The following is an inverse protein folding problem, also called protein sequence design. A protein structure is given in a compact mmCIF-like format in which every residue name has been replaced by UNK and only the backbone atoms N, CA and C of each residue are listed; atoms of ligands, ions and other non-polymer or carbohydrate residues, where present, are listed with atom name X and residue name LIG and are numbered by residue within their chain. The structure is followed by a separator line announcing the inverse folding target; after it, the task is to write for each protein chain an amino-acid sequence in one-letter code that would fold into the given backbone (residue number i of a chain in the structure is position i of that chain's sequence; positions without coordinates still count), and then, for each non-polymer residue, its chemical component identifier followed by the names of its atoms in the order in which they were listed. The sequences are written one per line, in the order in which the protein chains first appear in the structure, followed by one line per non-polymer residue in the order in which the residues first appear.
data_IF_545764561604
#
_entry.id   IF_545764561604
#
_cell.length_a   1.000
_cell.length_b   1.000
_cell.length_c   1.000
_cell.angle_alpha   90.00
_cell.angle_beta   90.00
_cell.angle_gamma   90.00
#
_symmetry.space_group_name_H-M   'P 1'
#
loop_
_entity.id
_entity.type
_entity.pdbx_description
1 polymer ?
#
# COMPACT_ATOMS: atom_id res chain seq x y z
N UNK A 1 -25.07 20.97 31.13
CA UNK A 1 -24.59 21.72 30.55
C UNK A 1 -23.29 22.37 31.61
N UNK A 2 -21.79 21.92 30.48
CA UNK A 2 -20.73 21.76 31.02
C UNK A 2 -20.26 20.51 31.86
N UNK A 3 -19.64 19.54 30.58
CA UNK A 3 -18.57 18.79 30.93
C UNK A 3 -18.13 18.56 29.83
N UNK A 4 -18.48 20.04 28.44
CA UNK A 4 -17.70 19.38 27.33
C UNK A 4 -16.90 20.34 26.68
N UNK A 5 -15.80 21.07 27.93
CA UNK A 5 -14.83 22.14 27.17
C UNK A 5 -13.75 21.29 28.27
N UNK A 6 -13.13 20.38 27.38
CA UNK A 6 -11.05 20.16 28.57
C UNK A 6 -10.76 19.62 27.71
N UNK A 7 -11.20 19.32 25.75
CA UNK A 7 -10.30 18.48 25.04
C UNK A 7 -10.72 19.49 23.45
N UNK A 8 -10.34 20.85 23.92
CA UNK A 8 -10.24 21.62 22.59
C UNK A 8 -9.57 22.00 22.35
N UNK A 9 -9.18 21.92 21.18
CA UNK A 9 -7.85 22.20 19.55
C UNK A 9 -6.62 22.45 20.34
N UNK A 10 -6.03 22.36 21.23
CA UNK A 10 -4.40 22.00 20.87
C UNK A 10 -3.77 20.81 20.53
N UNK A 11 -4.55 19.70 20.85
CA UNK A 11 -3.31 18.47 19.82
C UNK A 11 -3.34 18.72 18.25
N UNK A 12 -3.35 19.37 18.11
CA UNK A 12 -2.25 19.91 16.51
C UNK A 12 -1.83 18.21 16.69
N UNK A 13 -1.48 17.45 14.86
CA UNK A 13 -1.02 16.77 14.69
C UNK A 13 0.58 16.05 15.13
N UNK A 14 1.30 17.29 15.71
CA UNK A 14 2.35 17.12 16.26
C UNK A 14 3.33 16.50 17.18
N UNK A 15 2.29 15.64 18.41
CA UNK A 15 2.98 15.04 19.23
C UNK A 15 2.06 13.24 19.54
N UNK A 16 1.39 12.40 18.18
CA UNK A 16 0.84 11.33 18.49
C UNK A 16 2.22 10.06 18.10
N UNK A 17 3.42 10.74 18.18
CA UNK A 17 4.33 9.78 18.09
C UNK A 17 4.95 9.86 18.77
N UNK A 18 4.57 10.15 20.16
CA UNK A 18 5.35 9.74 21.14
C UNK A 18 4.54 9.12 22.48
N UNK A 19 3.29 8.67 21.42
CA UNK A 19 2.25 8.67 22.50
C UNK A 19 2.63 7.21 22.81
N UNK A 20 2.19 6.21 23.51
CA UNK A 20 2.49 4.75 23.84
C UNK A 20 1.38 4.50 23.62
N UNK A 21 1.54 3.75 22.66
CA UNK A 21 0.10 2.43 22.53
C UNK A 21 0.14 1.26 22.78
N UNK A 22 0.79 0.44 23.60
CA UNK A 22 1.38 -0.75 23.99
C UNK A 22 2.71 -1.30 24.44
N UNK A 23 2.63 -2.52 24.60
CA UNK A 23 3.75 -3.12 25.15
C UNK A 23 4.35 -4.54 24.18
N UNK A 24 5.50 -4.26 24.28
CA UNK A 24 5.41 -5.92 23.55
C UNK A 24 5.41 -7.04 24.54
N UNK A 25 4.63 -7.94 23.79
CA UNK A 25 5.05 -9.32 24.76
C UNK A 25 5.65 -10.59 23.95
N UNK A 26 5.55 -11.61 24.81
CA UNK A 26 6.24 -12.87 24.14
C UNK A 26 7.44 -13.19 23.28
N UNK A 27 7.98 -13.70 22.48
CA UNK A 27 9.44 -14.31 21.70
C UNK A 27 8.78 -12.89 20.74
N UNK A 28 10.23 -12.40 20.10
CA UNK A 28 10.35 -11.37 18.90
C UNK A 28 11.31 -12.25 18.24
N UNK A 29 10.65 -11.69 16.68
CA UNK A 29 11.97 -11.93 15.67
C UNK A 29 12.04 -10.69 15.20
N UNK A 30 13.24 -11.11 14.26
CA UNK A 30 14.29 -9.89 12.94
C UNK A 30 12.58 -9.64 12.40
N UNK A 31 11.67 -10.49 12.13
CA UNK A 31 10.28 -10.00 11.05
C UNK A 31 9.23 -9.50 11.55
N UNK A 32 9.12 -10.31 13.08
CA UNK A 32 7.64 -10.25 13.52
C UNK A 32 8.07 -9.66 15.05
N UNK A 33 6.93 -9.20 15.68
CA UNK A 33 6.67 -9.03 17.15
C UNK A 33 5.49 -9.58 17.43
N UNK A 34 4.64 -9.10 18.65
CA UNK A 34 3.92 -8.91 19.55
C UNK A 34 3.16 -8.47 20.42
N UNK A 35 2.81 -7.53 20.30
CA UNK A 35 2.36 -6.48 21.49
C UNK A 35 0.86 -6.15 21.99
N UNK A 36 0.82 -6.22 23.49
CA UNK A 36 -0.81 -5.64 23.45
C UNK A 36 -1.27 -4.25 23.49
N UNK A 37 -2.27 -3.70 22.98
CA UNK A 37 -2.61 -2.18 22.86
C UNK A 37 -2.98 -2.07 24.55
N UNK A 38 -2.12 -0.92 24.67
CA UNK A 38 -2.74 -0.05 25.76
C UNK A 38 -4.36 0.01 25.95
N UNK A 39 -5.11 0.08 27.07
CA UNK A 39 -6.35 0.16 27.08
C UNK A 39 -6.83 1.57 26.91
N UNK A 40 -7.84 2.12 26.22
CA UNK A 40 -7.94 3.64 25.98
C UNK A 40 -7.05 3.72 24.18
N UNK A 41 -6.07 3.17 23.89
CA UNK A 41 -5.21 3.41 23.01
C UNK A 41 -5.66 2.55 21.47
N UNK A 42 -7.26 1.49 21.38
CA UNK A 42 -7.33 0.93 21.02
C UNK A 42 -8.65 1.44 19.69
N UNK A 43 -8.27 2.63 19.54
CA UNK A 43 -8.96 3.16 18.37
C UNK A 43 -7.41 4.32 17.49
N UNK A 44 -6.33 4.13 17.70
CA UNK A 44 -5.13 4.65 17.44
C UNK A 44 -4.58 3.33 16.90
N UNK A 45 -4.77 1.96 17.26
CA UNK A 45 -3.71 0.85 16.58
C UNK A 45 -4.70 0.13 15.59
N UNK A 46 -4.50 0.47 14.59
CA UNK A 46 -5.87 -0.47 13.10
C UNK A 46 -4.94 -1.58 12.39
N UNK A 47 -5.38 -2.10 11.76
CA UNK A 47 -4.56 -2.85 10.68
C UNK A 47 -3.89 -2.06 9.67
N UNK A 48 -2.78 -2.16 9.14
CA UNK A 48 -1.58 -1.52 8.13
C UNK A 48 -1.63 -0.18 9.24
N UNK A 49 -2.07 -0.04 10.18
CA UNK A 49 -0.90 1.34 10.99
C UNK A 49 0.23 0.89 11.58
N UNK A 50 1.17 1.82 11.44
CA UNK A 50 2.73 1.94 11.31
C UNK A 50 3.13 2.17 13.03
N UNK A 51 3.52 1.19 13.55
CA UNK A 51 4.04 1.24 15.04
C UNK A 51 6.11 1.27 14.62
N UNK A 52 6.41 1.73 15.91
CA UNK A 52 7.89 1.95 16.35
C UNK A 52 8.23 1.30 17.21
N UNK A 53 9.44 0.70 17.55
CA UNK A 53 10.10 0.02 18.79
C UNK A 53 11.26 0.46 19.25
N UNK A 54 12.40 0.69 20.20
CA UNK A 54 13.78 0.43 20.02
C UNK A 54 14.31 -0.52 19.90
N UNK A 55 15.03 -0.85 19.13
CA UNK A 55 15.74 -1.98 18.72
C UNK A 55 16.99 -2.01 20.38
N UNK A 56 16.75 -3.53 20.64
CA UNK A 56 17.91 -3.88 22.07
C UNK A 56 19.33 -3.32 21.96
N UNK A 57 19.89 -3.62 21.53
CA UNK A 57 21.43 -2.57 21.30
C UNK A 57 21.60 -2.01 20.91
N UNK A 58 21.23 -0.79 19.77
CA UNK A 58 21.39 0.49 18.88
C UNK A 58 20.67 1.78 19.35
N UNK A 59 19.51 0.96 19.87
CA UNK A 59 18.69 2.19 20.00
C UNK A 59 18.02 2.50 18.98
N UNK A 60 18.56 2.50 17.61
CA UNK A 60 17.56 2.50 16.38
C UNK A 60 16.09 2.14 16.81
N UNK A 61 15.57 2.86 15.79
CA UNK A 61 13.76 2.76 16.30
C UNK A 61 13.56 1.75 14.65
N UNK A 62 13.09 0.68 15.54
CA UNK A 62 12.21 -0.77 14.41
C UNK A 62 11.03 0.11 14.18
N UNK A 63 10.43 -0.24 12.62
CA UNK A 63 9.56 0.44 12.28
C UNK A 63 8.91 -0.87 11.61
N UNK A 64 7.49 -1.03 11.74
CA UNK A 64 6.91 -1.84 11.47
C UNK A 64 5.17 -1.79 11.90
N UNK A 65 4.49 -2.38 10.28
CA UNK A 65 3.60 -2.40 10.41
C UNK A 65 2.14 -3.37 10.88
N UNK A 66 1.10 -3.06 11.26
CA UNK A 66 0.49 -3.99 12.01
C UNK A 66 -0.50 -4.58 11.35
N UNK A 67 -0.66 -6.19 11.21
CA UNK A 67 -1.15 -7.25 10.19
C UNK A 67 -2.28 -7.71 10.46
N UNK A 68 -2.24 -8.00 12.64
CA UNK A 68 -3.23 -8.40 12.84
C UNK A 68 -3.32 -7.61 13.83
N UNK A 69 -5.07 -7.99 14.74
CA UNK A 69 -5.54 -7.65 16.01
C UNK A 69 -6.45 -8.63 16.43
N UNK A 70 -5.67 -8.91 17.43
CA UNK A 70 -6.84 -10.42 18.02
C UNK A 70 -7.39 -9.88 19.33
N UNK A 71 -8.39 -10.49 19.96
CA UNK A 71 -9.11 -9.84 21.00
C UNK A 71 -9.21 -11.51 22.07
N UNK A 72 -8.23 -10.96 22.73
CA UNK A 72 -8.04 -12.71 23.47
C UNK A 72 -8.90 -12.15 25.22
N UNK A 73 -8.90 -13.00 25.89
CA UNK A 73 -9.81 -13.04 26.98
C UNK A 73 -9.58 -13.74 27.91
N UNK A 74 -8.22 -14.10 28.98
CA UNK A 74 -7.72 -15.06 29.80
C UNK A 74 -8.65 -16.05 30.41
N UNK A 75 -10.04 -15.02 31.05
CA UNK A 75 -11.10 -15.74 31.44
C UNK A 75 -11.80 -16.69 30.69
N UNK A 76 -11.98 -16.61 29.52
CA UNK A 76 -12.51 -17.16 28.35
C UNK A 76 -11.88 -18.23 27.22
N UNK A 77 -10.96 -18.92 28.26
CA UNK A 77 -10.05 -19.91 27.23
C UNK A 77 -11.11 -20.59 25.81
N UNK A 78 -10.71 -21.26 24.83
CA UNK A 78 -12.16 -21.59 23.57
C UNK A 78 -12.48 -22.71 24.42
N UNK A 79 -11.76 -23.56 25.80
CA UNK A 79 -12.35 -24.67 26.18
C UNK A 79 -13.52 -24.23 26.84
N UNK A 80 -13.84 -23.45 27.13
CA UNK A 80 -15.49 -22.73 27.64
C UNK A 80 -16.51 -22.86 26.99
N UNK A 81 -16.47 -23.21 25.89
CA UNK A 81 -17.60 -23.12 24.61
C UNK A 81 -18.81 -23.82 25.04
N UNK A 82 -18.74 -24.63 26.42
CA UNK A 82 -20.10 -25.88 26.43
C UNK A 82 -20.80 -25.51 27.77
N UNK A 83 -20.20 -24.40 28.44
CA UNK A 83 -21.19 -23.29 29.65
C UNK A 83 -21.58 -22.57 29.36
N UNK A 84 -22.16 -21.75 28.15
CA UNK A 84 -22.64 -20.41 28.61
C UNK A 84 -23.02 -19.35 29.10
N UNK A 85 -24.19 -20.09 30.39
CA UNK A 85 -24.89 -19.59 31.14
C UNK A 85 -23.51 -18.72 32.49
N UNK A 86 -22.18 -19.47 32.30
CA UNK A 86 -20.93 -18.72 33.19
C UNK A 86 -20.49 -17.71 32.83
N UNK A 87 -20.59 -18.08 31.36
CA UNK A 87 -19.77 -17.01 30.78
C UNK A 87 -20.84 -15.13 31.03
N UNK A 88 -21.64 -15.30 30.77
CA UNK A 88 -22.39 -13.80 30.94
C UNK A 88 -22.18 -13.07 31.88
N UNK A 89 -20.95 -13.46 33.54
CA UNK A 89 -21.60 -13.14 34.51
C UNK A 89 -19.61 -12.80 34.51
N UNK A 90 -18.97 -13.04 33.84
CA UNK A 90 -17.34 -12.69 33.97
C UNK A 90 -17.09 -12.23 32.33
N UNK A 91 -17.58 -11.68 31.82
CA UNK A 91 -17.70 -11.25 30.20
C UNK A 91 -17.08 -10.01 29.99
N UNK A 92 -16.63 -9.25 30.85
CA UNK A 92 -16.47 -7.52 30.95
C UNK A 92 -14.98 -7.31 31.43
N UNK A 93 -14.65 -8.75 31.97
CA UNK A 93 -13.31 -8.29 32.68
C UNK A 93 -12.00 -9.14 31.74
N UNK A 94 -11.13 -8.54 31.61
CA UNK A 94 -9.88 -9.59 30.83
C UNK A 94 -9.62 -9.77 29.41
N UNK A 95 -10.42 -8.85 28.83
CA UNK A 95 -10.32 -8.33 27.45
C UNK A 95 -9.36 -7.92 27.13
N UNK A 96 -8.26 -8.17 26.38
CA UNK A 96 -6.59 -7.49 26.07
C UNK A 96 -6.80 -7.86 24.43
N UNK A 97 -6.66 -6.57 23.65
CA UNK A 97 -6.59 -6.59 22.10
C UNK A 97 -4.51 -7.27 22.09
N UNK A 98 -4.23 -8.08 21.88
CA UNK A 98 -2.86 -8.31 20.91
C UNK A 98 -2.68 -7.88 19.36
N UNK A 99 -1.60 -7.47 19.01
CA UNK A 99 -1.60 -6.97 17.87
C UNK A 99 -0.35 -7.79 17.32
N UNK A 100 -0.40 -8.29 15.96
CA UNK A 100 0.90 -8.62 15.46
C UNK A 100 1.57 -8.07 14.38
N UNK A 101 2.87 -7.36 14.60
CA UNK A 101 3.19 -6.79 13.79
C UNK A 101 4.43 -7.07 12.88
N UNK A 102 4.40 -6.98 11.50
CA UNK A 102 5.27 -7.20 10.57
C UNK A 102 6.53 -5.96 10.49
N UNK A 103 7.66 -6.35 11.14
CA UNK A 103 8.97 -5.88 11.03
C UNK A 103 9.27 -5.34 9.53
N UNK A 104 9.37 -3.84 9.55
CA UNK A 104 10.02 -3.35 7.90
C UNK A 104 10.90 -3.01 7.96
N UNK A 105 12.07 -2.42 8.99
CA UNK A 105 13.43 -2.54 9.18
C UNK A 105 13.33 -1.74 10.47
N UNK A 106 14.78 -1.16 10.68
CA UNK A 106 15.42 -0.22 11.28
C UNK A 106 16.13 0.64 11.16
N UNK A 107 15.29 1.55 11.32
CA UNK A 107 15.15 3.18 10.95
C UNK A 107 16.65 3.75 11.85
N UNK A 108 17.76 4.46 10.53
CA UNK A 108 18.79 5.01 11.02
C UNK A 108 18.85 6.25 11.12
N UNK A 109 17.69 7.24 10.60
CA UNK A 109 17.58 8.72 10.07
C UNK A 109 17.64 8.57 8.96
N UNK A 110 18.17 7.68 8.08
CA UNK A 110 18.82 7.75 6.64
C UNK A 110 17.87 7.08 5.74
N UNK A 111 18.13 5.86 6.03
CA UNK A 111 17.61 4.41 5.37
C UNK A 111 17.13 3.29 6.37
N UNK A 112 16.02 2.53 5.73
CA UNK A 112 15.42 1.60 6.62
C UNK A 112 16.40 0.21 6.19
N UNK A 113 16.87 -0.73 7.33
CA UNK A 113 17.91 -1.42 7.05
C UNK A 113 17.46 -2.67 7.87
N UNK A 114 17.82 -3.90 7.12
CA UNK A 114 17.16 -5.50 8.20
C UNK A 114 18.19 -4.95 9.42
N UNK A 115 16.81 -5.34 10.77
CA UNK A 115 17.85 -5.10 12.03
C UNK A 115 18.28 -6.21 12.40
N UNK A 116 19.43 -5.89 13.09
CA UNK A 116 20.79 -7.07 13.44
C UNK A 116 20.03 -7.73 14.88
N UNK A 117 20.01 -6.73 15.28
CA UNK A 117 19.02 -6.80 16.75
C UNK A 117 17.63 -7.17 16.67
N UNK A 118 17.45 -7.79 18.21
CA UNK A 118 15.99 -8.37 18.34
C UNK A 118 15.50 -7.40 19.02
N UNK A 119 14.44 -7.45 19.68
CA UNK A 119 13.70 -5.92 20.47
C UNK A 119 13.36 -6.71 22.21
N UNK A 120 13.40 -5.71 23.00
CA UNK A 120 13.22 -6.54 24.17
C UNK A 120 11.76 -7.08 24.69
N UNK A 121 11.01 -8.43 25.19
CA UNK A 121 10.33 -8.40 25.91
C UNK A 121 10.12 -7.24 26.67
N UNK A 122 8.25 -6.40 26.55
CA UNK A 122 8.43 -5.04 27.76
C UNK A 122 8.75 -3.86 27.21
N UNK A 123 9.19 -4.10 25.78
CA UNK A 123 9.74 -2.54 25.50
C UNK A 123 8.41 -1.90 24.96
N UNK A 124 8.43 -0.46 25.27
CA UNK A 124 7.25 0.23 24.70
C UNK A 124 7.27 0.87 23.16
N UNK A 125 5.56 -0.07 22.55
CA UNK A 125 5.27 0.15 21.19
C UNK A 125 4.56 1.65 21.30
N UNK A 126 4.88 2.72 19.98
CA UNK A 126 4.30 4.06 19.81
C UNK A 126 3.95 3.95 18.62
N UNK A 127 3.30 4.88 18.40
CA UNK A 127 2.68 5.21 16.44
C UNK A 127 4.03 5.72 16.03
N UNK A 128 4.61 5.30 14.95
CA UNK A 128 5.71 6.29 13.88
C UNK A 128 4.99 7.66 14.00
N UNK A 129 5.98 8.91 13.28
CA UNK A 129 5.12 9.90 12.82
C UNK A 129 5.48 10.20 10.99
N UNK A 130 3.84 10.40 10.97
CA UNK A 130 3.93 10.93 9.27
C UNK A 130 5.16 11.63 9.07
N UNK A 131 6.16 12.29 9.20
CA UNK A 131 7.29 12.73 8.93
C UNK A 131 8.27 11.44 8.97
N UNK A 132 8.49 10.79 9.61
CA UNK A 132 9.22 9.43 9.62
C UNK A 132 8.72 8.61 8.52
N UNK A 133 7.82 8.21 8.43
CA UNK A 133 7.05 7.71 6.87
C UNK A 133 7.67 8.09 5.78
N UNK A 134 7.08 9.84 5.61
CA UNK A 134 7.72 10.28 4.83
C UNK A 134 8.67 10.34 3.92
N UNK A 135 9.84 10.21 5.10
CA UNK A 135 11.42 10.23 4.76
C UNK A 135 12.35 9.01 4.62
N UNK A 136 11.15 8.11 5.60
CA UNK A 136 11.08 6.07 4.74
C UNK A 136 11.11 5.93 3.32
N UNK A 137 10.32 6.71 2.69
CA UNK A 137 9.56 6.61 1.83
C UNK A 137 10.35 7.10 0.55
N UNK A 138 11.34 8.18 0.55
CA UNK A 138 12.28 8.54 -0.25
C UNK A 138 11.94 8.91 -1.35
N UNK A 139 10.81 10.11 -1.27
CA UNK A 139 10.09 10.50 -2.30
C UNK A 139 10.85 11.77 -3.66
N UNK A 140 11.66 11.39 -4.24
CA UNK A 140 11.68 12.59 -5.29
C UNK A 140 9.74 13.15 -6.48
N UNK A 141 9.57 13.86 -5.64
CA UNK A 141 8.12 14.43 -6.31
C UNK A 141 8.25 14.96 -7.95
N UNK A 142 9.63 15.27 -7.80
CA UNK A 142 9.79 15.80 -9.16
C UNK A 142 9.98 15.12 -10.49
N UNK A 143 10.29 13.85 -10.13
CA UNK A 143 10.61 12.67 -11.21
C UNK A 143 9.84 11.31 -10.83
N UNK A 144 8.42 11.42 -10.36
CA UNK A 144 7.78 10.64 -9.51
C UNK A 144 6.21 10.50 -9.78
N UNK A 145 5.78 9.70 -9.64
CA UNK A 145 4.37 9.42 -9.92
C UNK A 145 3.58 9.68 -8.87
N UNK A 146 2.48 10.17 -8.61
CA UNK A 146 1.81 10.33 -7.33
C UNK A 146 0.47 8.93 -7.35
N UNK A 147 0.42 7.96 -6.52
CA UNK A 147 0.16 6.79 -6.58
C UNK A 147 -1.41 6.93 -5.99
N UNK A 148 -1.40 7.57 -4.73
CA UNK A 148 -2.02 8.04 -3.61
C UNK A 148 -1.67 7.73 -2.77
N UNK A 149 -2.24 7.68 -1.11
CA UNK A 149 -1.65 7.87 -0.11
C UNK A 149 -1.91 6.46 1.05
N UNK A 150 -0.82 5.96 1.87
CA UNK A 150 -1.00 5.33 2.91
C UNK A 150 -2.42 4.94 3.44
N UNK A 151 -2.85 3.55 3.13
CA UNK A 151 -4.47 3.10 3.74
C UNK A 151 -4.84 3.63 4.93
N UNK A 152 -3.97 3.97 5.84
CA UNK A 152 -4.10 3.83 7.26
C UNK A 152 -3.76 5.58 7.62
N UNK A 153 -3.24 6.00 6.44
CA UNK A 153 -2.82 7.60 6.57
C UNK A 153 -2.74 8.46 5.18
N UNK A 154 -4.18 8.85 5.44
CA UNK A 154 -3.98 10.37 4.52
C UNK A 154 -3.14 11.21 4.27
N UNK A 155 -2.78 11.48 4.97
CA UNK A 155 -1.55 12.37 5.34
C UNK A 155 -0.23 11.90 4.82
N UNK A 156 -0.17 11.29 4.34
CA UNK A 156 1.33 10.40 3.69
C UNK A 156 1.10 9.71 2.56
N UNK A 157 1.67 10.90 1.32
CA UNK A 157 1.22 10.58 -0.20
C UNK A 157 2.48 9.55 -0.54
N UNK A 158 2.13 8.71 -1.65
CA UNK A 158 2.93 7.79 -1.91
C UNK A 158 2.95 8.00 -3.25
N UNK A 159 4.61 7.94 -3.84
CA UNK A 159 5.03 8.48 -5.00
C UNK A 159 5.62 7.15 -5.70
N UNK A 160 5.64 7.17 -6.65
CA UNK A 160 6.49 6.13 -7.44
C UNK A 160 7.59 6.53 -8.62
N UNK A 161 9.11 5.77 -8.15
CA UNK A 161 9.76 7.23 -9.35
C UNK A 161 9.01 6.44 -10.82
N UNK A 162 8.52 7.23 -11.98
CA UNK A 162 8.94 7.39 -13.45
C UNK A 162 9.57 6.72 -13.76
N UNK A 163 11.39 7.45 -13.59
CA UNK A 163 12.31 6.61 -14.13
C UNK A 163 12.13 5.15 -13.72
N UNK A 164 11.96 4.53 -12.81
CA UNK A 164 12.09 2.94 -12.72
C UNK A 164 10.83 2.45 -13.13
N UNK A 165 9.56 2.64 -13.04
CA UNK A 165 8.83 2.73 -13.99
C UNK A 165 9.37 2.49 -15.33
N UNK A 166 9.60 3.23 -16.16
CA UNK A 166 10.26 3.30 -17.57
C UNK A 166 11.62 2.09 -17.72
N UNK A 167 12.61 2.33 -16.87
CA UNK A 167 14.12 1.84 -17.04
C UNK A 167 13.96 0.01 -16.48
N UNK A 168 12.82 -0.18 -15.78
CA UNK A 168 12.52 -1.80 -14.66
C UNK A 168 11.68 -2.45 -15.44
N UNK A 169 10.59 -2.00 -16.30
CA UNK A 169 9.12 -2.59 -16.76
C UNK A 169 8.18 -2.59 -15.57
N UNK A 170 6.67 -2.24 -15.94
CA UNK A 170 5.97 -2.28 -14.35
C UNK A 170 4.99 -3.52 -14.59
N UNK A 171 4.59 -4.39 -13.64
CA UNK A 171 3.30 -5.19 -14.04
C UNK A 171 2.07 -4.54 -13.18
N UNK A 172 0.63 -4.02 -13.76
CA UNK A 172 -0.11 -4.21 -12.70
C UNK A 172 -0.57 -5.05 -12.94
N UNK A 173 -1.07 -5.68 -11.78
CA UNK A 173 -1.67 -6.62 -12.03
C UNK A 173 -3.01 -7.07 -10.73
N UNK A 174 -4.31 -7.07 -11.38
CA UNK A 174 -5.55 -6.87 -10.13
C UNK A 174 -6.63 -7.93 -10.87
N UNK A 175 -7.55 -8.05 -10.22
CA UNK A 175 -8.97 -8.73 -10.55
C UNK A 175 -9.98 -7.45 -11.40
N UNK A 176 -10.61 -7.92 -11.90
CA UNK A 176 -11.57 -7.49 -12.74
C UNK A 176 -12.13 -6.56 -11.66
N UNK A 177 -12.51 -5.23 -11.96
CA UNK A 177 -13.21 -4.68 -11.02
C UNK A 177 -12.37 -3.74 -9.72
N UNK A 178 -10.92 -4.37 -9.67
CA UNK A 178 -10.44 -3.58 -8.65
C UNK A 178 -9.44 -2.74 -8.83
N UNK A 179 -9.43 -1.92 -9.98
CA UNK A 179 -9.68 -0.53 -10.39
C UNK A 179 -7.72 -0.56 -11.48
N UNK A 180 -7.71 -2.04 -11.80
CA UNK A 180 -6.52 -1.83 -12.66
C UNK A 180 -6.22 -0.43 -14.22
N UNK A 181 -7.33 -0.44 -14.45
CA UNK A 181 -7.22 0.27 -15.33
C UNK A 181 -7.44 1.92 -14.85
N UNK A 182 -8.00 2.11 -13.74
CA UNK A 182 -7.54 4.13 -13.19
C UNK A 182 -6.12 3.63 -12.82
N UNK A 183 -5.47 2.43 -12.01
CA UNK A 183 -4.07 2.92 -12.14
C UNK A 183 -3.18 3.26 -13.07
N UNK A 184 -3.81 2.81 -14.15
CA UNK A 184 -2.89 2.48 -15.47
C UNK A 184 -3.09 4.50 -15.77
N UNK A 185 -4.61 4.63 -15.74
CA UNK A 185 -4.61 5.90 -15.86
C UNK A 185 -4.09 7.26 -15.20
N UNK A 186 -4.48 7.12 -13.83
CA UNK A 186 -3.04 7.75 -12.93
C UNK A 186 -2.10 7.93 -13.13
N UNK A 187 -1.40 6.82 -13.62
CA UNK A 187 0.42 6.68 -14.04
C UNK A 187 0.69 7.40 -15.41
N UNK A 188 -0.50 7.08 -16.32
CA UNK A 188 0.00 7.77 -17.63
C UNK A 188 0.10 9.56 -17.41
N UNK A 189 -1.14 9.91 -16.55
CA UNK A 189 -1.54 11.75 -16.32
C UNK A 189 -0.51 11.51 -15.99
N UNK A 190 0.34 11.00 -14.57
CA UNK A 190 1.16 11.70 -14.37
C UNK A 190 3.05 11.84 -14.75
N UNK A 191 2.89 10.50 -15.57
CA UNK A 191 3.87 10.40 -16.77
C UNK A 191 3.80 11.51 -17.67
N UNK A 192 2.51 12.26 -18.00
CA UNK A 192 2.67 13.57 -18.97
C UNK A 192 2.85 14.55 -18.26
N UNK A 193 2.49 14.70 -17.29
CA UNK A 193 2.44 15.86 -16.34
C UNK A 193 4.25 16.01 -16.01
N UNK A 194 5.05 15.22 -16.56
CA UNK A 194 6.33 15.14 -16.20
C UNK A 194 6.80 15.02 -17.62
N UNK A 195 6.13 16.02 -18.83
CA UNK A 195 6.52 15.66 -20.23
C UNK A 195 7.08 14.50 -20.78
N UNK A 196 6.47 13.59 -20.07
CA UNK A 196 6.30 12.34 -20.87
C UNK A 196 5.72 11.52 -21.96
N UNK A 197 6.30 10.38 -22.28
CA UNK A 197 5.23 9.89 -23.79
C UNK A 197 5.06 8.56 -23.29
N UNK A 198 3.44 8.30 -23.66
CA UNK A 198 2.73 6.93 -23.28
C UNK A 198 2.34 6.59 -24.70
N UNK A 199 2.58 5.31 -25.14
CA UNK A 199 1.84 4.91 -26.44
C UNK A 199 0.96 3.61 -25.66
N UNK A 200 -0.14 3.53 -25.93
CA UNK A 200 -1.41 2.39 -25.03
C UNK A 200 -1.70 1.63 -25.78
N UNK A 201 -1.77 0.54 -26.00
CA UNK A 201 -2.26 -0.80 -26.69
C UNK A 201 -3.95 -1.46 -26.13
N UNK A 202 -4.60 -0.40 -26.23
CA UNK A 202 -6.35 -0.63 -25.47
C UNK A 202 -6.88 -1.66 -26.19
N UNK A 203 -6.89 -3.02 -25.89
CA UNK A 203 -7.58 -3.84 -26.25
C UNK A 203 -9.18 -3.95 -25.96
N UNK A 204 -9.74 -3.30 -25.04
CA UNK A 204 -10.98 -2.78 -24.33
C UNK A 204 -11.72 -1.73 -24.79
N UNK A 205 -10.87 -0.85 -25.07
CA UNK A 205 -11.31 0.66 -25.44
C UNK A 205 -11.57 1.65 -24.42
N UNK A 206 -11.29 0.67 -23.06
CA UNK A 206 -11.14 1.94 -21.11
C UNK A 206 -10.54 3.20 -22.36
N UNK A 207 -9.73 3.43 -22.72
CA UNK A 207 -8.88 4.73 -22.47
C UNK A 207 -9.20 5.52 -24.09
N UNK A 208 -10.61 4.98 -24.76
CA UNK A 208 -10.95 6.09 -26.05
C UNK A 208 -11.28 7.77 -26.03
N UNK A 209 -11.97 7.83 -24.66
CA UNK A 209 -11.97 8.98 -24.42
C UNK A 209 -11.30 9.53 -23.46
N UNK A 210 -10.15 9.37 -23.17
CA UNK A 210 -9.16 10.04 -22.21
C UNK A 210 -9.41 10.93 -22.19
N UNK A 211 -9.06 11.96 -21.81
CA UNK A 211 -8.62 13.07 -21.66
C UNK A 211 -7.88 13.90 -20.41
N UNK A 212 -6.76 14.24 -20.76
CA UNK A 212 -5.32 14.54 -19.86
C UNK A 212 -5.06 16.04 -20.17
N UNK A 213 -5.04 16.81 -18.92
CA UNK A 213 -4.58 18.07 -18.74
C UNK A 213 -3.11 18.14 -19.54
N UNK A 214 -3.04 19.02 -20.27
CA UNK A 214 -1.87 19.99 -20.74
C UNK A 214 -0.98 18.51 -21.70
N UNK A 215 -1.69 17.55 -22.25
CA UNK A 215 -1.19 16.46 -22.57
C UNK A 215 -2.01 16.78 -24.11
N UNK A 216 -0.97 16.01 -25.33
CA UNK A 216 -1.29 15.84 -26.78
C UNK A 216 -1.72 14.30 -26.87
N UNK A 217 -3.24 14.32 -26.97
CA UNK A 217 -3.76 12.71 -27.15
C UNK A 217 -3.59 12.52 -28.58
N UNK A 218 -3.32 11.59 -29.09
CA UNK A 218 -3.79 11.11 -30.31
C UNK A 218 -3.98 9.32 -30.42
N UNK A 219 -5.64 9.22 -30.56
CA UNK A 219 -6.37 8.03 -30.59
C UNK A 219 -5.95 7.51 -31.91
N UNK A 220 -5.44 6.15 -32.24
CA UNK A 220 -6.09 5.07 -33.72
C UNK A 220 -6.64 4.36 -33.16
N UNK A 221 -7.90 3.89 -34.29
CA UNK A 221 -8.49 2.89 -34.16
C UNK A 221 -8.40 2.23 -35.34
N UNK A 222 -9.07 1.29 -35.64
CA UNK A 222 -9.12 0.41 -36.78
C UNK A 222 -10.96 1.11 -37.38
N UNK A 223 -11.50 1.77 -36.80
CA UNK A 223 -13.44 1.89 -37.31
C UNK A 223 -12.87 2.76 -38.93
N UNK A 224 -13.69 2.37 -39.76
CA UNK A 224 -13.54 3.05 -40.47
C UNK A 224 -14.44 4.72 -40.64
N UNK A 225 -14.97 4.81 -39.86
CA UNK A 225 -15.10 6.29 -39.90
C UNK A 225 -14.03 7.45 -38.36
N UNK A 226 -13.24 6.96 -38.27
CA UNK A 226 -11.96 7.34 -37.92
C UNK A 226 -11.78 8.31 -38.39
N UNK A 227 -11.27 9.53 -38.35
CA UNK A 227 -10.35 10.58 -38.73
C UNK A 227 -8.41 9.76 -38.46
N UNK A 228 -8.49 9.36 -37.44
CA UNK A 228 -7.03 8.77 -37.06
C UNK A 228 -7.40 7.40 -37.12
N UNK A 229 -7.49 6.60 -38.76
CA UNK A 229 -7.80 5.00 -39.12
C UNK A 229 -5.91 4.45 -38.71
N UNK A 230 -5.79 3.40 -38.48
CA UNK A 230 -4.54 3.14 -38.33
C UNK A 230 -4.64 2.17 -39.66
N UNK A 231 -3.65 2.18 -40.63
CA UNK A 231 -3.36 1.68 -41.49
C UNK A 231 -1.76 0.83 -41.39
N UNK A 232 -1.58 0.24 -41.68
CA UNK A 232 -0.46 -0.51 -42.21
C UNK A 232 -0.35 -1.09 -43.65
N UNK A 233 0.97 -0.24 -43.79
CA UNK A 233 1.49 -0.84 -45.65
C UNK A 233 1.29 -1.82 -45.88
N UNK A 234 0.82 -2.63 -46.89
CA UNK A 234 0.66 -3.75 -47.70
C UNK A 234 2.30 -4.02 -47.91
N UNK A 235 3.10 -2.94 -48.59
CA UNK A 235 4.77 -3.70 -49.01
C UNK A 235 5.45 -3.95 -47.73
N UNK A 236 5.10 -3.30 -46.69
CA UNK A 236 5.61 -3.77 -44.89
C UNK A 236 5.59 -4.95 -44.78
N UNK A 237 4.56 -5.54 -44.94
CA UNK A 237 4.06 -7.10 -45.10
C UNK A 237 4.61 -8.17 -45.89
N UNK A 238 5.76 -8.98 -44.93
CA UNK A 238 5.80 -10.15 -45.76
C UNK A 238 4.98 -11.44 -45.68
N UNK A 239 5.56 -12.16 -46.45
CA UNK A 239 4.41 -13.40 -46.74
C UNK A 239 3.94 -13.70 -45.62
N UNK A 240 5.26 -14.51 -44.68
CA UNK A 240 4.98 -14.40 -43.46
C UNK A 240 3.93 -14.04 -42.32
N UNK A 241 3.85 -12.93 -42.51
CA UNK A 241 3.22 -12.16 -41.56
C UNK A 241 1.50 -12.52 -41.82
N UNK A 242 1.10 -12.60 -43.45
CA UNK A 242 -0.07 -12.87 -43.64
C UNK A 242 -0.39 -14.68 -42.85
N UNK A 243 0.57 -15.81 -42.88
CA UNK A 243 0.35 -16.56 -42.52
C UNK A 243 0.31 -17.08 -41.18
N UNK A 244 0.54 -15.96 -40.32
CA UNK A 244 0.50 -15.76 -38.51
C UNK A 244 -0.73 -14.98 -38.42
N UNK A 245 -1.52 -14.18 -39.28
CA UNK A 245 -2.55 -13.22 -39.26
C UNK A 245 -3.55 -14.03 -39.47
N UNK A 246 -3.44 -14.45 -40.41
CA UNK A 246 -4.92 -15.68 -40.88
C UNK A 246 -4.91 -17.10 -39.97
N UNK A 247 -5.31 -17.17 -39.16
CA UNK A 247 -6.02 -18.71 -38.52
C UNK A 247 -6.60 -19.34 -39.68
N UNK A 248 -6.15 -20.46 -39.80
CA UNK A 248 -6.59 -21.40 -40.59
C UNK A 248 -5.97 -21.41 -41.74
N UNK A 249 -4.77 -20.12 -42.29
CA UNK A 249 -4.18 -21.54 -43.54
C UNK A 249 -3.90 -22.54 -43.75
N UNK A 250 -4.18 -23.45 -44.79
CA UNK A 250 -3.51 -24.84 -44.84
C UNK A 250 -2.37 -24.83 -44.95
N UNK A 251 -1.39 -26.35 -44.85
CA UNK A 251 0.01 -26.13 -45.34
C UNK A 251 0.00 -25.56 -46.88
N UNK A 252 -0.38 -25.70 -47.97
CA UNK A 252 -0.50 -25.95 -49.89
C UNK A 252 -0.87 -24.15 -49.87
N UNK A 253 -1.26 -23.58 -48.64
CA UNK A 253 -1.24 -21.75 -48.85
C UNK A 253 -0.49 -21.19 -48.11
N UNK A 254 0.39 -22.29 -47.51
CA UNK A 254 1.59 -21.81 -46.44
C UNK A 254 3.20 -21.30 -47.15
N UNK A 255 3.07 -22.45 -48.39
CA UNK A 255 4.35 -22.37 -48.81
C UNK A 255 4.21 -21.54 -50.38
#
# INVERSE_FOLDING_TARGET
MMITEFLSEETSAKNLSEVIVGQVIGATTLRNFNFVIKKGMEHYVKRDEFVSVEEAVTGNEIIGVVKEITISNELLPDEFGRDLKMANILLLEGEYPVSTVKILGSWNGKSLEMPKYGIKPGSAVKLTSDETLMKILQQDIEKAAFIGTLSSRETVPVYVSINEIVSRHLAILAMTGAGKSYTVGVIIEEIMKKNGAVVVFDLHGEYRDISLPFSKVRIFSFDEESESKLKIDVSSLHASDFSTLIPDITPLQRD
#
